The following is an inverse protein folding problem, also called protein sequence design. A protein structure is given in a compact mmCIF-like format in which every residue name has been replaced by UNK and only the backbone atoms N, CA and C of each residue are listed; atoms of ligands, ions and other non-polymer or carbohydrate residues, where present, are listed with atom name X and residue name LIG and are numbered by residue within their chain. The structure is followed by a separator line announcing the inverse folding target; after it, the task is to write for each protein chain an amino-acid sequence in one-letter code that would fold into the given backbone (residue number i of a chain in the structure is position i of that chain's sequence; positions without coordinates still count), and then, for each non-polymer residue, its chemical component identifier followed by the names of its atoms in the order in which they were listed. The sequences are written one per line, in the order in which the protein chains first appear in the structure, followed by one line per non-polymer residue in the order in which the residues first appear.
data_IF_260021423784
#
_entry.id   IF_260021423784
#
_cell.length_a   1.000
_cell.length_b   1.000
_cell.length_c   1.000
_cell.angle_alpha   90.00
_cell.angle_beta   90.00
_cell.angle_gamma   90.00
#
_symmetry.space_group_name_H-M   'P 1'
#
loop_
_entity.id
_entity.type
_entity.pdbx_description
1 polymer ?
#
# COMPACT_ATOMS: atom_id res chain seq x y z
N UNK A 1 -12.74 0.80 -35.99
CA UNK A 1 -12.63 -0.21 -35.41
C UNK A 1 -10.87 -1.39 -35.09
N UNK A 2 -10.18 -0.79 -35.81
CA UNK A 2 -8.83 -1.01 -35.58
C UNK A 2 -8.29 0.04 -34.15
N UNK A 3 -8.70 1.56 -34.20
CA UNK A 3 -8.00 2.34 -33.14
C UNK A 3 -8.85 1.79 -31.43
N UNK A 4 -10.27 1.10 -31.89
CA UNK A 4 -10.73 0.49 -30.48
C UNK A 4 -10.28 -0.44 -30.25
N UNK A 5 -9.83 -1.39 -30.86
CA UNK A 5 -9.37 -2.84 -30.83
C UNK A 5 -8.07 -2.29 -30.17
N UNK A 6 -6.87 -1.60 -30.79
CA UNK A 6 -5.62 -1.16 -30.64
C UNK A 6 -5.59 -0.16 -28.70
N UNK A 7 -6.68 0.53 -28.53
CA UNK A 7 -7.49 1.03 -27.17
C UNK A 7 -7.76 0.23 -26.18
N UNK A 8 -8.13 -0.68 -26.44
CA UNK A 8 -8.67 -2.13 -25.46
C UNK A 8 -7.37 -2.69 -25.35
N UNK A 9 -6.55 -3.11 -26.14
CA UNK A 9 -4.94 -4.09 -25.90
C UNK A 9 -4.43 -3.29 -25.32
N UNK A 10 -4.11 -1.74 -25.17
CA UNK A 10 -2.93 -0.96 -24.67
C UNK A 10 -3.78 -0.89 -22.86
N UNK A 11 -5.34 -0.78 -22.79
CA UNK A 11 -5.50 -1.00 -20.92
C UNK A 11 -5.64 -2.52 -20.73
N UNK A 12 -5.06 -3.42 -21.31
CA UNK A 12 -4.59 -4.75 -20.55
C UNK A 12 -2.96 -4.51 -20.71
N UNK A 13 -2.10 -4.25 -21.74
CA UNK A 13 -1.02 -4.06 -22.17
C UNK A 13 0.15 -3.32 -20.73
N UNK A 14 -0.61 -2.38 -21.05
CA UNK A 14 0.18 -1.25 -19.83
C UNK A 14 0.50 -1.96 -18.55
N UNK A 15 -1.05 -2.10 -17.94
CA UNK A 15 -0.75 -2.78 -16.42
C UNK A 15 0.44 -3.71 -16.50
N UNK A 16 0.15 -4.88 -17.42
CA UNK A 16 1.42 -6.05 -17.61
C UNK A 16 2.72 -5.74 -17.79
N UNK A 17 2.85 -4.71 -18.48
CA UNK A 17 4.00 -4.47 -19.03
C UNK A 17 4.52 -3.76 -17.74
N UNK A 18 3.81 -2.52 -16.73
CA UNK A 18 4.45 -2.37 -15.40
C UNK A 18 4.57 -3.73 -14.77
N UNK A 19 4.11 -4.49 -14.17
CA UNK A 19 4.17 -5.61 -13.34
C UNK A 19 5.39 -6.41 -13.96
N UNK A 20 5.48 -6.62 -15.08
CA UNK A 20 6.63 -7.16 -15.62
C UNK A 20 8.39 -6.13 -15.30
N UNK A 21 7.75 -4.31 -15.05
CA UNK A 21 8.57 -4.01 -14.99
C UNK A 21 9.11 -3.45 -13.36
N UNK A 22 8.36 -4.18 -12.69
CA UNK A 22 8.42 -4.59 -11.22
C UNK A 22 8.80 -5.96 -10.37
N UNK A 23 8.61 -6.27 -11.70
CA UNK A 23 9.39 -8.08 -10.99
C UNK A 23 11.07 -7.80 -12.01
N UNK A 24 11.28 -7.43 -13.02
CA UNK A 24 12.50 -7.25 -13.11
C UNK A 24 13.33 -6.21 -12.04
N UNK A 25 12.45 -5.46 -11.69
CA UNK A 25 13.70 -4.09 -10.82
C UNK A 25 13.65 -5.26 -9.18
N UNK A 26 12.87 -6.55 -8.89
CA UNK A 26 13.05 -6.75 -7.58
C UNK A 26 14.23 -7.85 -7.91
N UNK A 27 14.27 -8.45 -9.29
CA UNK A 27 15.80 -9.34 -9.60
C UNK A 27 17.01 -8.37 -10.18
N UNK A 28 16.78 -7.09 -10.24
CA UNK A 28 17.85 -5.85 -9.83
C UNK A 28 18.42 -5.67 -8.39
N UNK A 29 17.46 -5.44 -7.60
CA UNK A 29 17.87 -4.70 -6.56
C UNK A 29 17.68 -5.80 -5.15
N UNK A 30 17.09 -7.18 -5.53
CA UNK A 30 17.29 -8.06 -4.12
C UNK A 30 17.90 -9.01 -4.29
N UNK A 31 18.20 -9.88 -3.86
CA UNK A 31 18.56 -11.18 -3.24
C UNK A 31 17.30 -12.07 -2.34
N UNK A 32 17.28 -13.54 -2.83
CA UNK A 32 16.38 -14.13 -1.95
C UNK A 32 17.19 -14.27 -0.50
N UNK A 33 16.94 -13.71 0.12
CA UNK A 33 17.48 -13.95 1.87
C UNK A 33 16.27 -13.32 2.84
N UNK A 34 16.13 -13.99 4.12
CA UNK A 34 15.53 -14.06 5.09
C UNK A 34 16.12 -12.53 5.77
N UNK A 35 15.19 -11.69 6.42
CA UNK A 35 15.83 -10.74 6.89
C UNK A 35 14.97 -10.15 7.91
N UNK A 36 15.27 -9.16 9.07
CA UNK A 36 14.09 -8.35 9.48
C UNK A 36 12.72 -9.20 9.96
N UNK A 37 11.67 -8.72 10.19
CA UNK A 37 10.44 -9.40 11.03
C UNK A 37 10.75 -11.48 10.21
N UNK A 38 11.03 -11.38 9.10
CA UNK A 38 11.21 -12.64 8.66
C UNK A 38 12.28 -13.71 9.54
N UNK A 39 12.84 -13.18 10.24
CA UNK A 39 13.71 -13.66 11.31
C UNK A 39 12.54 -14.17 12.17
N UNK A 40 11.90 -13.90 12.98
CA UNK A 40 10.45 -13.54 13.55
C UNK A 40 9.99 -14.53 13.29
N UNK A 41 9.54 -14.85 11.85
CA UNK A 41 8.41 -15.44 11.12
C UNK A 41 9.08 -17.12 10.86
N UNK A 42 10.34 -17.37 11.05
CA UNK A 42 10.65 -18.56 10.65
C UNK A 42 11.31 -19.22 12.05
N UNK A 43 11.03 -18.20 12.89
CA UNK A 43 11.55 -19.52 14.31
C UNK A 43 9.93 -19.63 14.77
N UNK A 44 9.06 -18.63 14.55
CA UNK A 44 7.87 -18.78 15.22
C UNK A 44 6.56 -19.81 14.53
N UNK A 45 6.88 -20.07 13.21
CA UNK A 45 6.12 -20.39 11.73
C UNK A 45 6.64 -21.52 11.21
N UNK A 46 7.94 -21.54 10.81
CA UNK A 46 8.19 -22.69 9.89
C UNK A 46 8.72 -23.57 10.36
N UNK A 47 8.98 -23.98 11.66
CA UNK A 47 9.11 -25.52 11.84
C UNK A 47 7.79 -26.41 12.11
N UNK A 48 6.50 -25.99 12.18
CA UNK A 48 5.46 -26.61 11.72
C UNK A 48 4.44 -25.75 11.32
N UNK A 49 4.57 -25.62 9.98
CA UNK A 49 3.75 -24.39 8.91
C UNK A 49 2.55 -25.44 8.97
N UNK A 50 1.90 -26.56 8.95
CA UNK A 50 0.78 -27.32 9.33
C UNK A 50 -0.47 -27.27 10.13
N UNK A 51 0.57 -26.53 11.64
CA UNK A 51 0.20 -26.67 12.80
C UNK A 51 -1.26 -25.32 12.97
N UNK A 52 -2.36 -25.90 12.62
CA UNK A 52 -3.47 -24.70 12.54
C UNK A 52 -3.56 -24.39 14.37
N UNK A 53 -3.25 -24.62 15.19
CA UNK A 53 -3.16 -24.50 16.74
C UNK A 53 -2.03 -23.04 16.82
N UNK A 54 -1.18 -23.35 15.97
CA UNK A 54 -0.11 -22.14 16.33
C UNK A 54 -1.01 -20.53 15.16
N UNK A 55 -1.71 -20.96 14.46
CA UNK A 55 -2.78 -20.22 13.84
C UNK A 55 -3.67 -19.26 14.47
N UNK A 56 -4.51 -20.42 14.76
CA UNK A 56 -6.01 -19.81 15.48
C UNK A 56 -5.92 -19.48 16.73
N UNK A 57 -4.99 -18.26 16.80
CA UNK A 57 -5.46 -17.56 18.05
C UNK A 57 -6.17 -16.63 18.23
N UNK A 58 -6.41 -15.69 19.69
CA UNK A 58 -6.90 -14.85 19.30
C UNK A 58 -6.59 -13.52 18.30
N UNK A 59 -5.78 -13.39 17.73
CA UNK A 59 -5.06 -12.35 17.19
C UNK A 59 -4.92 -12.53 15.91
N UNK A 60 -5.22 -14.17 15.24
CA UNK A 60 -5.33 -14.35 13.93
C UNK A 60 -5.45 -13.87 12.77
N UNK A 61 -6.34 -12.69 13.21
CA UNK A 61 -6.95 -11.76 12.06
C UNK A 61 -6.03 -10.57 11.79
N UNK A 62 -5.36 -10.32 12.74
CA UNK A 62 -4.15 -9.29 12.57
C UNK A 62 -3.14 -9.32 12.01
N UNK A 63 -2.97 -10.97 12.10
CA UNK A 63 -1.89 -11.77 11.41
C UNK A 63 -2.16 -11.96 10.11
N UNK A 64 -2.68 -11.36 9.54
CA UNK A 64 -3.00 -11.21 7.92
C UNK A 64 -3.28 -13.25 7.19
N UNK A 65 -4.46 -13.44 7.72
CA UNK A 65 -4.43 -15.53 7.25
C UNK A 65 -3.71 -15.55 6.18
N UNK A 66 -3.93 -14.34 5.13
CA UNK A 66 -3.86 -14.97 3.68
C UNK A 66 -2.15 -15.64 3.43
N UNK A 67 -1.54 -14.61 4.41
CA UNK A 67 -0.01 -15.01 4.14
C UNK A 67 0.09 -16.25 4.86
N UNK A 68 -0.62 -17.49 5.78
CA UNK A 68 -0.14 -18.19 6.10
C UNK A 68 -0.54 -19.66 5.09
N UNK A 69 -1.51 -19.24 4.04
CA UNK A 69 -1.54 -20.30 3.12
C UNK A 69 -0.10 -19.87 1.85
N UNK A 70 -0.02 -18.81 1.65
CA UNK A 70 1.04 -18.70 0.49
C UNK A 70 2.12 -19.23 1.39
N UNK A 71 2.65 -19.26 3.15
CA UNK A 71 3.52 -19.49 3.27
C UNK A 71 3.65 -21.44 3.18
N UNK A 72 2.75 -21.90 3.52
CA UNK A 72 2.71 -22.98 2.89
C UNK A 72 3.08 -23.35 1.88
N UNK A 73 2.45 -22.68 0.33
CA UNK A 73 3.00 -22.85 -0.63
C UNK A 73 3.86 -22.82 -0.89
N UNK A 74 4.84 -21.35 -0.18
CA UNK A 74 5.93 -21.38 -0.30
C UNK A 74 7.06 -22.48 0.12
N UNK A 75 6.85 -22.98 1.52
CA UNK A 75 7.91 -23.94 1.69
C UNK A 75 7.39 -25.09 0.95
N UNK A 76 6.22 -25.62 0.70
CA UNK A 76 6.19 -27.10 -0.38
C UNK A 76 6.98 -27.15 -1.41
N UNK A 77 6.52 -25.77 -2.16
CA UNK A 77 7.30 -26.10 -3.58
C UNK A 77 7.96 -24.87 -4.09
N UNK A 78 8.35 -24.02 -3.36
CA UNK A 78 9.27 -22.57 -3.56
C UNK A 78 10.85 -22.70 -2.75
N UNK A 79 10.87 -24.08 -1.25
CA UNK A 79 11.64 -23.38 -0.50
C UNK A 79 11.71 -22.23 0.64
N UNK A 80 10.74 -22.06 0.56
CA UNK A 80 10.35 -20.61 1.33
C UNK A 80 11.81 -19.16 0.86
N UNK A 81 11.08 -19.06 -0.34
CA UNK A 81 11.49 -18.16 -1.11
C UNK A 81 11.17 -16.71 -1.02
N UNK A 82 11.48 -15.61 -0.47
CA UNK A 82 11.28 -14.17 -0.16
C UNK A 82 11.42 -13.38 -1.59
N UNK A 83 12.00 -13.99 -2.52
CA UNK A 83 11.51 -13.73 -4.10
C UNK A 83 10.28 -13.58 -4.31
N UNK A 84 9.75 -15.01 -3.80
CA UNK A 84 8.35 -15.32 -4.72
C UNK A 84 7.55 -14.32 -3.84
N UNK A 85 7.81 -13.59 -2.66
CA UNK A 85 6.60 -13.15 -1.85
C UNK A 85 6.56 -11.56 -2.80
N UNK A 86 8.13 -11.36 -3.08
CA UNK A 86 7.78 -9.85 -3.98
C UNK A 86 7.11 -9.95 -4.89
N UNK A 87 7.26 -11.15 -5.61
CA UNK A 87 7.04 -11.49 -7.23
C UNK A 87 5.29 -11.12 -7.11
N UNK A 88 5.00 -11.74 -5.72
CA UNK A 88 3.43 -11.87 -5.48
C UNK A 88 2.78 -10.05 -5.15
N UNK A 89 3.84 -9.54 -4.56
CA UNK A 89 3.36 -7.92 -4.35
C UNK A 89 3.44 -7.13 -5.98
N UNK A 90 4.46 -7.53 -6.95
CA UNK A 90 4.16 -7.13 -7.93
C UNK A 90 2.95 -7.16 -9.08
N UNK A 91 2.98 -8.80 -8.42
CA UNK A 91 1.48 -9.36 -9.50
C UNK A 91 -0.10 -8.32 -8.70
N UNK A 92 -0.37 -8.42 -7.45
CA UNK A 92 -0.78 -7.45 -7.05
C UNK A 92 -0.95 -6.02 -7.06
N UNK A 93 0.05 -5.48 -7.62
CA UNK A 93 0.08 -4.09 -8.50
C UNK A 93 -0.42 -4.27 -9.47
N UNK A 94 0.15 -5.28 -10.23
CA UNK A 94 -0.87 -5.42 -11.64
C UNK A 94 -2.01 -6.17 -11.90
N UNK A 95 -2.72 -6.50 -10.97
CA UNK A 95 -3.96 -6.93 -10.53
C UNK A 95 -4.73 -4.85 -10.36
N UNK A 96 -4.20 -4.72 -9.37
CA UNK A 96 -4.58 -2.65 -9.28
C UNK A 96 -4.90 -2.14 -10.84
N UNK A 97 -3.63 -2.39 -11.31
CA UNK A 97 -3.48 -1.75 -12.70
C UNK A 97 -4.82 -1.90 -13.53
N UNK A 98 -5.09 -3.39 -13.90
CA UNK A 98 -6.29 -3.80 -14.42
C UNK A 98 -7.50 -3.68 -13.39
N UNK A 99 -7.47 -3.29 -12.47
CA UNK A 99 -8.89 -3.00 -11.97
C UNK A 99 -8.95 -1.04 -12.47
N UNK A 100 -8.22 -0.74 -12.55
CA UNK A 100 -7.63 0.70 -13.32
C UNK A 100 -8.02 1.00 -14.88
N UNK A 101 -7.52 0.03 -15.43
CA UNK A 101 -7.85 -0.36 -16.53
C UNK A 101 -9.71 -0.45 -16.86
N UNK A 102 -10.26 -1.27 -16.02
CA UNK A 102 -11.33 -2.03 -16.30
C UNK A 102 -12.40 -0.36 -15.60
N UNK A 103 -11.51 -0.16 -15.13
CA UNK A 103 -12.34 1.44 -14.86
C UNK A 103 -12.64 2.64 -15.56
N UNK A 104 -11.32 2.83 -15.85
CA UNK A 104 -10.82 3.77 -17.48
C UNK A 104 -11.52 3.32 -18.70
N UNK A 105 -11.20 1.79 -19.36
CA UNK A 105 -12.22 1.90 -20.39
C UNK A 105 -13.90 2.02 -20.15
N UNK A 106 -14.37 1.59 -19.11
CA UNK A 106 -15.65 1.58 -18.69
C UNK A 106 -16.27 3.19 -18.86
N UNK A 107 -15.86 3.73 -18.06
CA UNK A 107 -16.21 5.31 -18.21
C UNK A 107 -15.46 6.25 -19.13
N UNK A 108 -15.02 5.58 -20.34
CA UNK A 108 -14.40 5.99 -21.82
C UNK A 108 -13.49 7.28 -21.20
N UNK A 109 -12.67 6.76 -20.56
CA UNK A 109 -11.45 8.27 -20.17
C UNK A 109 -10.34 7.77 -21.34
N UNK A 110 -10.16 9.41 -21.76
CA UNK A 110 -9.39 9.67 -22.34
C UNK A 110 -7.60 8.80 -22.07
N UNK A 111 -7.03 8.21 -23.38
CA UNK A 111 -6.11 6.94 -23.20
C UNK A 111 -4.80 7.92 -22.17
N UNK A 112 -4.65 8.99 -22.15
CA UNK A 112 -3.77 10.16 -21.59
C UNK A 112 -3.74 9.47 -20.37
N UNK A 113 -4.52 9.88 -19.80
CA UNK A 113 -4.78 10.03 -18.26
C UNK A 113 -5.09 8.13 -17.57
N UNK A 114 -5.14 7.50 -18.15
CA UNK A 114 -4.57 6.45 -17.68
C UNK A 114 -3.33 5.99 -17.84
N UNK A 115 -1.96 6.18 -19.09
CA UNK A 115 -1.32 6.38 -18.96
C UNK A 115 -0.76 6.81 -17.71
N UNK A 116 -1.08 8.09 -16.99
CA UNK A 116 -0.74 8.56 -16.23
C UNK A 116 -0.80 8.26 -15.07
N UNK A 117 -1.83 6.99 -14.71
CA UNK A 117 -2.35 6.71 -13.75
C UNK A 117 -1.59 4.95 -13.57
N UNK A 118 -1.33 4.74 -14.48
CA UNK A 118 -0.13 3.71 -14.60
C UNK A 118 1.05 4.17 -14.42
N UNK A 119 1.68 5.27 -15.12
CA UNK A 119 2.81 5.97 -14.42
C UNK A 119 3.15 5.99 -13.18
N UNK A 120 1.94 6.40 -12.23
CA UNK A 120 2.11 6.57 -10.85
C UNK A 120 1.72 5.43 -10.26
N UNK A 121 0.81 3.89 -10.41
CA UNK A 121 1.22 2.94 -10.21
C UNK A 121 2.33 2.15 -9.90
N UNK A 122 3.26 2.25 -10.71
CA UNK A 122 4.24 1.19 -10.98
C UNK A 122 5.20 2.24 -10.94
N UNK A 123 5.14 3.50 -10.18
CA UNK A 123 7.01 4.50 -9.73
C UNK A 123 7.05 3.31 -8.65
N UNK A 124 8.40 3.85 -8.80
CA UNK A 124 9.32 3.22 -7.29
C UNK A 124 9.44 4.06 -6.08
N UNK A 125 8.41 4.89 -5.90
CA UNK A 125 8.42 5.61 -4.48
C UNK A 125 8.01 4.78 -3.83
N UNK A 126 7.51 3.58 -3.78
CA UNK A 126 7.08 2.50 -2.71
C UNK A 126 8.08 1.51 -2.71
N UNK A 127 9.29 1.66 -3.03
CA UNK A 127 10.46 0.77 -3.18
C UNK A 127 10.62 -0.30 -1.89
N UNK A 128 10.43 0.28 -0.80
CA UNK A 128 10.78 -0.45 0.35
C UNK A 128 9.64 -1.85 0.81
N UNK A 129 8.26 -1.52 0.39
CA UNK A 129 7.07 -2.19 0.27
C UNK A 129 7.61 -3.10 -0.49
N UNK A 130 8.07 -2.76 -1.93
CA UNK A 130 8.25 -3.87 -3.06
C UNK A 130 9.35 -4.81 -2.71
N UNK A 131 10.40 -4.59 -2.31
CA UNK A 131 11.35 -5.03 -1.53
C UNK A 131 11.24 -6.18 -0.22
N UNK A 132 10.18 -5.60 0.64
CA UNK A 132 10.07 -6.34 1.85
C UNK A 132 8.58 -7.18 1.12
N UNK A 133 9.20 -8.56 0.91
CA UNK A 133 8.42 -9.78 1.11
C UNK A 133 7.06 -9.56 1.56
N UNK A 134 6.74 -9.40 2.60
CA UNK A 134 5.91 -9.12 3.55
C UNK A 134 4.62 -8.52 3.21
N UNK A 135 5.18 -7.15 2.05
CA UNK A 135 4.26 -6.29 1.70
C UNK A 135 3.72 -7.09 0.56
N UNK A 136 3.30 -8.01 -0.11
CA UNK A 136 2.69 -9.23 -0.74
C UNK A 136 1.02 -8.72 -0.51
N UNK A 137 0.66 -9.19 0.45
CA UNK A 137 -0.73 -9.34 1.13
C UNK A 137 -0.88 -8.02 1.41
N UNK A 138 -0.32 -7.01 1.35
CA UNK A 138 -1.27 -5.11 1.48
C UNK A 138 -1.00 -4.82 -0.27
N UNK A 139 -0.58 -5.32 -1.47
CA UNK A 139 -0.26 -5.06 -2.69
C UNK A 139 -1.83 -5.36 -2.94
N UNK A 140 -1.82 -6.93 -2.60
CA UNK A 140 -3.27 -7.80 -2.73
C UNK A 140 -4.53 -7.22 -2.31
N UNK A 141 -4.12 -6.72 -0.82
CA UNK A 141 -5.51 -5.98 -0.32
C UNK A 141 -5.95 -4.06 -0.88
N UNK A 142 -5.03 -4.27 -1.87
CA UNK A 142 -4.96 -2.63 -2.21
C UNK A 142 -5.63 -2.97 -3.49
N UNK A 143 -5.30 -3.99 -4.21
CA UNK A 143 -6.40 -4.40 -5.42
C UNK A 143 -7.05 -4.71 -5.39
N UNK A 144 -7.63 -5.55 -3.85
CA UNK A 144 -8.95 -5.59 -3.95
C UNK A 144 -10.11 -4.47 -3.30
N UNK A 145 -9.44 -3.76 -2.84
CA UNK A 145 -10.17 -2.36 -2.67
C UNK A 145 -10.96 -1.58 -3.40
N UNK A 146 -9.58 -1.62 -4.74
CA UNK A 146 -10.13 -0.87 -6.04
C UNK A 146 -10.95 -1.32 -6.64
N UNK A 147 -10.85 -2.74 -6.76
CA UNK A 147 -11.94 -3.97 -7.36
C UNK A 147 -13.35 -3.33 -6.45
N UNK A 148 -13.15 -3.28 -5.65
CA UNK A 148 -14.61 -3.24 -4.71
C UNK A 148 -14.81 -2.19 -4.72
N UNK A 149 -14.78 -0.75 -4.74
CA UNK A 149 -14.86 0.01 -5.04
C UNK A 149 -15.23 0.68 -6.78
N UNK A 150 -14.53 -0.20 -7.55
CA UNK A 150 -14.83 -0.13 -9.11
C UNK A 150 -16.44 -0.91 -9.10
N UNK A 151 -16.66 -2.01 -8.51
CA UNK A 151 -17.78 -2.82 -8.27
C UNK A 151 -19.17 -1.62 -7.93
N UNK A 152 -18.92 -1.49 -6.37
CA UNK A 152 -19.56 -0.22 -5.69
C UNK A 152 -19.79 0.60 -6.87
N UNK A 153 -19.13 1.45 -7.09
CA UNK A 153 -19.45 2.80 -8.30
C UNK A 153 -20.00 2.13 -10.15
N UNK A 154 -20.08 0.89 -10.06
CA UNK A 154 -20.72 0.67 -11.04
C UNK A 154 -22.38 0.37 -10.50
N UNK A 155 -22.26 -0.61 -10.07
CA UNK A 155 -23.86 -0.86 -9.19
C UNK A 155 -24.21 1.06 -8.82
N UNK A 156 -23.49 1.62 -7.86
CA UNK A 156 -24.06 2.86 -8.29
C UNK A 156 -24.54 3.58 -9.50
N UNK A 157 -23.64 3.73 -10.50
CA UNK A 157 -24.24 4.49 -11.57
C UNK A 157 -25.62 3.64 -12.40
N UNK A 158 -25.69 2.62 -11.63
CA UNK A 158 -26.92 1.71 -12.60
C UNK A 158 -26.26 0.85 -13.64
N UNK A 159 -25.37 0.65 -13.63
CA UNK A 159 -24.60 0.14 -14.80
C UNK A 159 -23.99 -1.70 -14.20
N UNK A 160 -25.04 -2.14 -12.91
CA UNK A 160 -24.34 -3.46 -12.29
C UNK A 160 -24.75 -4.48 -13.19
N UNK A 161 -23.43 -5.22 -12.94
CA UNK A 161 -23.43 -7.09 -13.79
C UNK A 161 -23.89 -8.31 -12.53
N UNK A 162 -24.14 -9.14 -13.51
CA UNK A 162 -24.82 -10.60 -12.74
C UNK A 162 -23.30 -10.61 -11.60
N UNK A 163 -24.09 -10.75 -10.43
CA UNK A 163 -23.09 -11.24 -9.38
C UNK A 163 -22.22 -9.92 -8.82
N UNK A 164 -22.95 -8.86 -8.74
CA UNK A 164 -22.27 -7.62 -8.22
C UNK A 164 -22.54 -7.20 -7.06
N UNK A 165 -23.86 -7.87 -6.44
CA UNK A 165 -24.22 -7.87 -5.54
C UNK A 165 -23.67 -8.69 -4.39
N UNK A 166 -23.57 -10.13 -5.22
CA UNK A 166 -22.79 -10.89 -4.26
C UNK A 166 -21.48 -10.80 -3.99
N UNK A 167 -20.83 -10.22 -5.09
CA UNK A 167 -19.11 -9.76 -4.75
C UNK A 167 -19.15 -8.57 -3.82
N UNK A 168 -20.55 -7.22 -4.04
CA UNK A 168 -20.57 -6.46 -2.70
C UNK A 168 -20.53 -7.16 -1.08
N UNK A 169 -20.94 -8.55 -0.94
CA UNK A 169 -21.04 -9.07 0.02
C UNK A 169 -19.88 -9.62 0.32
N UNK A 170 -19.49 -10.22 -0.24
CA UNK A 170 -18.42 -11.31 -0.15
C UNK A 170 -16.94 -10.69 0.17
N UNK A 171 -16.67 -9.58 -0.98
CA UNK A 171 -15.28 -9.19 -0.72
C UNK A 171 -15.00 -8.26 0.54
N UNK A 172 -15.55 -7.93 1.70
CA UNK A 172 -14.98 -7.49 2.60
C UNK A 172 -14.94 -8.28 3.58
N UNK A 173 -15.66 -9.56 3.19
CA UNK A 173 -15.01 -10.53 4.82
C UNK A 173 -13.79 -11.38 4.00
N UNK A 174 -13.20 -11.27 2.26
CA UNK A 174 -12.13 -12.17 2.09
C UNK A 174 -11.02 -11.01 2.53
N UNK A 175 -11.30 -9.28 1.78
CA UNK A 175 -10.65 -8.91 2.06
C UNK A 175 -9.67 -8.34 3.64
N UNK A 176 -10.77 -7.83 3.96
CA UNK A 176 -11.08 -7.16 5.75
C UNK A 176 -10.43 -8.40 6.22
N UNK A 177 -10.91 -9.46 6.33
CA UNK A 177 -10.61 -10.32 7.43
C UNK A 177 -9.41 -11.45 6.70
N UNK A 178 -9.03 -11.43 5.63
CA UNK A 178 -7.67 -12.45 4.82
C UNK A 178 -6.45 -11.60 4.52
N UNK A 179 -6.83 -10.17 3.69
CA UNK A 179 -5.58 -9.89 3.41
C UNK A 179 -4.73 -7.99 4.05
N UNK A 180 -6.18 -7.09 4.24
CA UNK A 180 -5.87 -6.27 4.71
C UNK A 180 -5.34 -5.57 5.38
N UNK A 181 -5.43 -6.57 6.90
CA UNK A 181 -4.57 -6.20 8.15
C UNK A 181 -4.31 -5.20 8.68
N UNK A 182 -3.49 -3.76 9.28
CA UNK A 182 -4.01 -3.28 9.63
C UNK A 182 -4.61 -1.95 8.86
N UNK A 183 -4.49 -1.86 7.73
CA UNK A 183 -5.02 -1.06 6.43
C UNK A 183 -6.59 -1.25 6.34
N UNK A 184 -7.03 -2.96 6.89
CA UNK A 184 -8.36 -2.91 6.85
C UNK A 184 -9.24 -1.86 7.34
N UNK A 185 -8.86 -1.29 8.44
CA UNK A 185 -9.74 0.03 9.14
C UNK A 185 -10.03 0.90 8.34
N UNK A 186 -9.10 1.96 7.72
CA UNK A 186 -9.07 3.04 7.16
C UNK A 186 -10.38 2.33 5.31
N UNK A 187 -9.66 1.54 5.08
CA UNK A 187 -10.60 0.43 3.94
C UNK A 187 -12.40 0.68 4.52
N UNK A 188 -12.61 0.12 5.59
CA UNK A 188 -13.91 -0.55 6.04
C UNK A 188 -14.70 1.07 6.61
N UNK A 189 -13.49 1.50 6.96
CA UNK A 189 -14.52 3.37 7.18
C UNK A 189 -15.17 3.77 5.87
N UNK A 190 -14.17 3.76 4.77
CA UNK A 190 -14.53 4.40 3.56
C UNK A 190 -16.03 3.66 2.90
N UNK A 191 -15.64 2.20 3.26
CA UNK A 191 -16.83 1.82 2.51
C UNK A 191 -18.23 1.70 3.16
N UNK A 192 -17.89 1.84 4.75
CA UNK A 192 -19.40 2.16 5.31
C UNK A 192 -19.99 3.52 5.62
N UNK A 193 -18.95 4.60 5.29
CA UNK A 193 -19.09 6.18 4.76
C UNK A 193 -19.99 6.15 3.44
N UNK A 194 -19.27 5.75 2.06
CA UNK A 194 -20.06 5.16 1.11
C UNK A 194 -21.07 4.63 1.27
N UNK A 195 -21.73 3.24 1.96
CA UNK A 195 -22.70 2.48 2.30
C UNK A 195 -24.02 3.54 2.44
N UNK A 196 -23.53 4.29 3.92
CA UNK A 196 -23.97 5.17 4.94
C UNK A 196 -25.13 6.37 3.50
N UNK A 197 -23.72 6.67 2.55
CA UNK A 197 -24.23 7.90 1.70
C UNK A 197 -25.06 7.27 0.52
N UNK A 198 -24.92 6.05 0.52
CA UNK A 198 -25.80 5.34 -0.98
C UNK A 198 -27.03 4.84 -0.48
N UNK A 199 -27.10 5.02 0.98
CA UNK A 199 -27.76 4.41 1.91
C UNK A 199 -29.34 5.54 1.48
N UNK A 200 -28.90 6.43 2.29
CA UNK A 200 -29.81 8.09 2.66
C UNK A 200 -30.30 8.21 0.76
N UNK A 201 -29.24 8.32 -0.11
CA UNK A 201 -29.84 9.32 -1.40
C UNK A 201 -30.53 7.97 -2.08
N UNK A 202 -30.65 6.86 -1.99
CA UNK A 202 -31.86 5.76 -2.31
C UNK A 202 -33.15 6.20 -1.60
N UNK A 203 -32.91 5.89 -0.27
CA UNK A 203 -34.19 6.46 0.02
C UNK A 203 -34.72 7.76 -0.56
N UNK A 204 -34.59 8.69 -0.67
CA UNK A 204 -34.83 9.96 -0.97
C UNK A 204 -35.43 9.59 -2.43
N UNK A 205 -34.36 9.11 -3.12
CA UNK A 205 -35.33 8.87 -4.45
C UNK A 205 -36.37 7.74 -4.49
N UNK A 206 -36.63 7.61 -3.44
CA UNK A 206 -37.75 6.02 -3.10
C UNK A 206 -36.87 5.01 -3.79
N UNK A 207 -35.97 4.62 -4.37
CA UNK A 207 -35.49 3.22 -4.58
C UNK A 207 -35.61 2.55 -3.48
N UNK A 208 -36.38 1.70 -2.98
CA UNK A 208 -36.79 0.63 -1.73
C UNK A 208 -35.75 -0.25 -1.62
N UNK A 209 -35.41 -1.02 -3.05
CA UNK A 209 -34.78 -2.06 -3.33
C UNK A 209 -33.39 -2.08 -2.87
N UNK A 210 -33.17 -1.49 -3.80
CA UNK A 210 -31.37 -0.40 -4.05
C UNK A 210 -30.70 -0.25 -2.45
N UNK A 211 -31.74 0.26 -1.38
CA UNK A 211 -31.84 1.26 -0.41
C UNK A 211 -31.14 -0.27 0.85
N UNK A 212 -32.48 -1.57 0.66
CA UNK A 212 -32.30 -2.33 0.85
C UNK A 212 -30.87 -3.38 1.38
N UNK A 213 -29.76 -3.35 0.10
CA UNK A 213 -28.78 -3.90 -0.19
C UNK A 213 -27.95 -2.71 0.02
N UNK A 214 -28.16 -1.87 0.04
CA UNK A 214 -27.13 -0.88 0.44
C UNK A 214 -26.86 -0.78 2.18
N UNK A 215 -28.22 -1.59 2.94
CA UNK A 215 -28.25 -1.80 4.48
C UNK A 215 -27.10 -3.30 4.60
N UNK A 216 -27.50 -4.25 3.73
CA UNK A 216 -27.15 -5.62 3.74
C UNK A 216 -25.57 -5.25 3.05
N UNK A 217 -25.05 -4.47 2.86
CA UNK A 217 -23.40 -4.57 2.28
C UNK A 217 -22.81 -3.60 3.45
N UNK A 218 -23.27 -2.91 3.90
CA UNK A 218 -23.02 -2.28 4.76
C UNK A 218 -22.72 -3.02 6.10
N UNK A 219 -23.52 -4.10 6.20
CA UNK A 219 -23.20 -4.53 7.68
C UNK A 219 -22.26 -5.77 6.76
N UNK A 220 -22.09 -6.00 5.89
CA UNK A 220 -21.08 -7.17 5.66
C UNK A 220 -19.55 -6.50 5.47
N UNK A 221 -19.82 -4.96 5.48
CA UNK A 221 -18.72 -4.25 5.79
C UNK A 221 -18.26 -4.11 7.32
N UNK A 222 -19.15 -4.06 8.12
CA UNK A 222 -19.04 -3.31 9.53
C UNK A 222 -18.82 -4.90 10.61
N UNK A 223 -19.38 -5.98 9.84
CA UNK A 223 -19.26 -7.15 10.46
C UNK A 223 -17.82 -7.64 10.83
N UNK A 224 -17.30 -7.99 10.17
CA UNK A 224 -15.80 -7.98 9.43
C UNK A 224 -14.64 -7.23 9.84
N UNK A 225 -15.31 -6.13 10.13
CA UNK A 225 -14.33 -4.67 10.58
C UNK A 225 -14.25 -4.73 12.13
N UNK A 226 -15.72 -4.99 12.59
CA UNK A 226 -15.49 -5.36 14.50
C UNK A 226 -15.26 -6.51 14.63
N UNK A 227 -15.28 -7.68 14.02
CA UNK A 227 -14.41 -9.13 14.14
C UNK A 227 -12.58 -9.14 14.18
N UNK A 228 -12.50 -8.14 13.51
CA UNK A 228 -10.58 -7.48 13.21
C UNK A 228 -10.62 -6.84 14.21
N UNK A 229 -11.24 -5.75 14.47
CA UNK A 229 -11.30 -5.26 16.07
C UNK A 229 -11.37 -5.71 17.37
N UNK A 230 -12.00 -6.91 17.55
CA UNK A 230 -12.23 -7.80 18.55
C UNK A 230 -10.40 -8.73 18.05
N UNK A 231 -10.33 -8.97 17.25
CA UNK A 231 -9.14 -9.70 17.34
C UNK A 231 -7.58 -9.15 17.67
N UNK A 232 -8.03 -7.67 16.92
CA UNK A 232 -6.69 -7.11 17.35
C UNK A 232 -6.58 -6.13 19.11
N UNK A 233 -8.17 -6.63 19.76
CA UNK A 233 -7.66 -6.22 21.39
C UNK A 233 -7.24 -7.42 21.99
N UNK A 234 -6.29 -8.73 21.51
CA UNK A 234 -5.55 -9.25 21.81
C UNK A 234 -3.90 -9.08 21.68
N UNK A 235 -3.95 -8.30 21.00
CA UNK A 235 -2.23 -7.95 20.26
C UNK A 235 -1.40 -7.57 21.43
N UNK A 236 -1.00 -7.75 22.03
CA UNK A 236 0.69 -7.20 22.95
C UNK A 236 1.34 -6.10 21.80
N UNK A 237 1.31 -4.83 21.63
CA UNK A 237 2.41 -3.94 20.92
C UNK A 237 3.21 -3.45 21.35
N UNK A 238 4.21 -4.56 21.34
CA UNK A 238 5.78 -3.41 21.59
C UNK A 238 6.44 -2.32 20.76
N UNK A 239 6.37 -0.81 20.98
CA UNK A 239 7.21 -0.35 20.22
C UNK A 239 8.43 0.20 20.29
N UNK A 240 9.17 -0.39 19.69
CA UNK A 240 10.60 0.12 19.95
C UNK A 240 11.11 1.93 19.42
N UNK A 241 11.06 2.93 20.81
CA UNK A 241 11.65 4.37 20.53
C UNK A 241 9.95 4.76 20.84
N UNK A 242 9.06 4.33 21.04
CA UNK A 242 7.75 4.91 22.12
C UNK A 242 7.74 6.15 23.05
N UNK A 243 7.68 7.03 22.97
CA UNK A 243 7.80 8.41 23.93
C UNK A 243 6.97 7.86 25.03
N UNK A 244 5.81 7.15 24.98
CA UNK A 244 4.87 6.62 25.60
C UNK A 244 3.71 8.02 26.29
N UNK A 245 4.20 9.22 25.71
CA UNK A 245 3.32 10.06 25.86
C UNK A 245 2.38 10.52 25.19
N UNK A 246 0.88 10.91 25.91
CA UNK A 246 -0.56 10.83 25.39
C UNK A 246 -0.44 12.07 24.30
N UNK A 247 -1.14 12.00 22.94
CA UNK A 247 -1.43 12.76 22.02
C UNK A 247 -1.41 14.24 22.69
N UNK A 248 -2.47 14.71 23.34
CA UNK A 248 -2.70 15.85 23.74
C UNK A 248 -0.92 16.87 24.56
N UNK A 249 -0.37 15.71 24.93
CA UNK A 249 0.77 16.20 25.75
C UNK A 249 1.66 16.78 24.76
N UNK A 250 1.66 16.15 23.75
CA UNK A 250 2.80 16.79 22.45
C UNK A 250 2.07 17.88 21.99
N UNK A 251 0.81 17.80 21.62
CA UNK A 251 0.10 19.00 21.09
C UNK A 251 0.03 20.17 21.73
N UNK A 252 0.32 20.18 22.94
CA UNK A 252 0.71 21.26 23.80
C UNK A 252 1.79 22.34 24.31
N UNK A 253 2.74 21.10 23.64
CA UNK A 253 4.00 21.67 23.52
C UNK A 253 4.66 21.84 22.38
N UNK A 254 3.80 21.36 21.31
CA UNK A 254 4.25 21.54 19.68
C UNK A 254 2.90 21.69 19.19
N UNK A 255 2.04 22.32 19.06
CA UNK A 255 0.43 22.76 18.60
C UNK A 255 0.89 23.00 16.43
N UNK A 256 2.46 22.87 16.48
CA UNK A 256 2.72 23.08 14.86
C UNK A 256 2.89 21.62 14.52
N UNK A 257 3.46 20.73 15.55
CA UNK A 257 3.95 19.24 14.85
C UNK A 257 3.28 18.72 13.73
N UNK A 258 1.50 18.90 14.33
CA UNK A 258 0.68 17.55 13.52
C UNK A 258 0.37 18.11 11.90
N UNK A 259 0.60 19.49 11.87
CA UNK A 259 0.70 20.58 10.48
C UNK A 259 1.60 20.18 9.57
N UNK A 260 3.09 20.25 10.50
CA UNK A 260 4.53 19.67 9.94
C UNK A 260 4.69 18.47 9.57
N UNK A 261 4.36 17.62 10.33
CA UNK A 261 4.01 15.79 10.06
C UNK A 261 3.21 15.80 8.37
N UNK A 262 1.90 16.36 8.62
CA UNK A 262 1.01 15.72 7.51
C UNK A 262 1.30 16.43 6.20
N UNK A 263 2.14 17.88 6.10
CA UNK A 263 3.08 18.60 5.43
C UNK A 263 3.48 18.16 4.43
N UNK A 264 4.77 17.31 5.75
CA UNK A 264 5.77 16.41 4.98
C UNK A 264 5.33 15.28 4.41
N UNK A 265 3.94 14.38 4.93
CA UNK A 265 3.51 13.02 4.45
C UNK A 265 2.98 13.39 2.77
N UNK A 266 2.01 14.63 2.80
CA UNK A 266 2.00 14.75 1.46
C UNK A 266 2.71 15.54 0.05
N UNK A 267 4.21 15.70 0.92
CA UNK A 267 5.40 15.80 0.43
C UNK A 267 5.73 14.51 -0.61
N UNK A 268 6.01 13.90 0.50
CA UNK A 268 6.84 12.40 0.52
C UNK A 268 5.91 11.55 -0.80
N UNK A 269 4.41 12.26 -1.13
CA UNK A 269 3.98 11.04 -2.54
C UNK A 269 4.14 11.49 -4.02
N UNK A 270 4.62 13.20 -4.08
CA UNK A 270 5.15 13.91 -5.07
C UNK A 270 6.56 13.32 -5.42
N UNK A 271 7.98 13.47 -4.33
CA UNK A 271 8.78 13.23 -4.73
C UNK A 271 9.50 12.01 -3.37
N UNK A 272 9.50 10.99 -3.87
CA UNK A 272 9.63 10.22 -2.60
C UNK A 272 10.48 10.35 -1.35
N UNK A 273 9.88 9.65 -0.48
CA UNK A 273 10.65 10.42 1.31
C UNK A 273 12.44 10.30 1.28
N UNK A 274 12.32 9.57 1.00
CA UNK A 274 13.98 9.26 1.09
C UNK A 274 15.13 10.63 0.43
N UNK A 275 14.54 10.46 -1.13
CA UNK A 275 14.65 11.59 -1.95
C UNK A 275 14.81 12.92 -0.91
N UNK A 276 13.33 13.54 -0.72
CA UNK A 276 13.19 14.74 0.16
C UNK A 276 14.26 14.90 1.50
N UNK A 277 14.52 13.47 2.08
CA UNK A 277 15.27 13.64 3.07
C UNK A 277 16.58 13.75 3.32
N UNK A 278 17.25 13.40 1.74
CA UNK A 278 18.65 13.78 1.37
C UNK A 278 18.82 14.65 0.60
N UNK A 279 17.83 16.12 0.11
CA UNK A 279 17.79 17.12 -0.22
C UNK A 279 17.78 17.98 1.09
N UNK A 280 17.26 17.79 2.28
CA UNK A 280 17.26 18.12 3.56
C UNK A 280 18.76 18.17 3.76
N UNK A 281 18.89 16.94 4.14
CA UNK A 281 20.57 16.49 4.85
C UNK A 281 21.45 17.77 3.91
N UNK A 282 21.55 17.60 2.79
CA UNK A 282 22.66 17.77 2.09
C UNK A 282 22.29 19.68 1.92
N UNK A 283 21.09 20.34 2.49
CA UNK A 283 21.05 21.70 2.21
C UNK A 283 20.29 22.47 0.64
N UNK A 284 19.80 21.42 0.40
CA UNK A 284 19.59 21.58 -1.12
C UNK A 284 18.06 21.99 -0.87
N UNK A 285 17.32 21.33 0.04
CA UNK A 285 16.10 21.72 0.27
C UNK A 285 15.79 22.37 1.41
N UNK A 286 15.43 23.55 1.83
CA UNK A 286 15.24 24.08 3.51
C UNK A 286 13.42 23.05 3.80
N UNK A 287 13.18 22.94 4.95
CA UNK A 287 12.25 22.55 5.81
C UNK A 287 11.11 23.35 5.38
N UNK A 288 10.70 24.61 4.55
CA UNK A 288 9.80 25.52 4.85
C UNK A 288 9.51 24.70 3.07
N UNK A 289 10.74 25.23 2.31
CA UNK A 289 10.06 24.76 1.16
C UNK A 289 9.57 22.95 0.76
N UNK A 290 9.99 22.29 1.59
CA UNK A 290 9.19 20.87 2.12
C UNK A 290 8.07 20.69 2.05
N UNK A 291 7.48 21.47 3.36
CA UNK A 291 6.18 22.28 3.55
C UNK A 291 5.31 23.05 2.36
N UNK A 292 5.89 23.84 1.53
CA UNK A 292 4.96 24.16 -0.09
C UNK A 292 4.76 22.98 -0.80
N UNK A 293 5.78 22.04 -0.90
CA UNK A 293 5.68 20.69 -1.55
C UNK A 293 4.16 20.13 -1.10
N UNK A 294 3.90 19.74 0.22
CA UNK A 294 3.32 19.42 1.10
C UNK A 294 1.72 19.88 0.65
N UNK A 295 1.70 21.40 0.89
CA UNK A 295 0.96 22.35 0.59
C UNK A 295 0.34 22.02 -1.07
N UNK A 296 1.23 22.38 -2.16
CA UNK A 296 0.61 22.18 -3.53
C UNK A 296 -0.13 20.64 -3.58
N UNK A 297 0.41 19.50 -2.92
CA UNK A 297 -0.54 18.11 -3.10
C UNK A 297 -1.81 18.47 -2.00
N UNK A 298 -2.35 19.17 -0.88
CA UNK A 298 -3.00 19.18 -0.24
C UNK A 298 -4.21 20.29 -1.25
N UNK A 299 -3.38 21.38 -1.92
CA UNK A 299 -4.02 22.29 -2.73
C UNK A 299 -4.65 21.21 -4.05
N UNK A 300 -4.41 20.28 -4.41
CA UNK A 300 -4.76 19.36 -5.77
C UNK A 300 -6.13 18.26 -4.82
N UNK A 301 -5.41 17.79 -3.64
CA UNK A 301 -6.96 17.51 -2.94
C UNK A 301 -7.89 18.07 -2.76
N UNK A 302 -8.14 19.20 -2.35
CA UNK A 302 -9.22 20.35 -2.10
C UNK A 302 -9.50 20.62 -3.02
N UNK A 303 -8.79 20.70 -4.51
CA UNK A 303 -9.57 20.85 -5.40
C UNK A 303 -10.55 19.72 -5.94
N UNK A 304 -10.01 18.91 -5.73
CA UNK A 304 -9.91 17.30 -6.43
C UNK A 304 -11.65 17.20 -5.63
N UNK A 305 -11.62 17.34 -4.17
CA UNK A 305 -12.94 17.48 -3.25
C UNK A 305 -13.95 18.44 -4.09
N UNK A 306 -13.30 20.04 -3.98
CA UNK A 306 -14.82 20.72 -4.86
C UNK A 306 -14.87 20.77 -5.73
N UNK A 307 -13.93 19.64 -6.92
CA UNK A 307 -14.50 19.16 -8.32
C UNK A 307 -15.82 18.45 -8.03
N UNK A 308 -15.55 17.38 -6.88
CA UNK A 308 -16.33 16.08 -6.62
C UNK A 308 -17.84 17.01 -6.51
N UNK A 309 -17.84 17.75 -6.05
CA UNK A 309 -19.09 18.43 -5.39
C UNK A 309 -19.44 19.18 -6.10
N UNK A 310 -18.89 20.06 -6.89
CA UNK A 310 -19.61 21.23 -7.49
C UNK A 310 -19.93 20.68 -8.93
N UNK A 311 -19.35 19.89 -9.33
CA UNK A 311 -20.08 19.03 -10.51
C UNK A 311 -20.63 17.98 -10.27
N UNK A 312 -20.87 17.51 -8.96
CA UNK A 312 -22.01 16.31 -8.57
C UNK A 312 -21.35 14.93 -8.99
N UNK A 313 -20.22 14.65 -9.25
CA UNK A 313 -19.52 13.28 -9.30
C UNK A 313 -19.75 12.46 -8.67
N UNK A 314 -19.72 12.49 -7.19
CA UNK A 314 -20.48 11.48 -6.51
C UNK A 314 -21.80 10.69 -6.65
N UNK A 315 -22.65 11.42 -7.13
CA UNK A 315 -23.42 10.95 -7.68
C UNK A 315 -23.43 9.76 -8.89
N UNK A 316 -22.71 9.97 -9.76
CA UNK A 316 -22.35 9.51 -11.17
C UNK A 316 -21.19 8.71 -11.43
N UNK A 317 -20.23 8.79 -10.67
CA UNK A 317 -18.89 8.35 -10.01
C UNK A 317 -18.83 8.18 -9.06
N UNK A 318 -18.69 7.37 -8.00
CA UNK A 318 -18.43 7.46 -6.56
C UNK A 318 -16.72 7.27 -5.92
N UNK A 319 -16.56 6.32 -7.17
CA UNK A 319 -15.01 5.93 -7.03
C UNK A 319 -13.80 7.10 -6.48
N UNK A 320 -14.13 8.08 -7.52
CA UNK A 320 -12.78 9.35 -6.80
C UNK A 320 -13.14 9.82 -5.59
N UNK A 321 -14.08 9.98 -5.23
CA UNK A 321 -14.63 10.42 -3.85
C UNK A 321 -14.07 9.68 -2.91
N UNK A 322 -14.44 8.36 -2.86
CA UNK A 322 -14.21 7.13 -2.32
C UNK A 322 -12.54 7.14 -1.94
N UNK A 323 -11.74 7.07 -3.44
CA UNK A 323 -10.08 7.26 -3.35
C UNK A 323 -9.56 8.50 -2.37
N UNK A 324 -10.22 9.96 -2.60
CA UNK A 324 -9.93 11.00 -1.87
C UNK A 324 -10.11 11.07 -0.64
N UNK A 325 -11.06 10.77 -0.04
CA UNK A 325 -11.43 10.62 1.22
C UNK A 325 -10.62 9.11 1.67
N UNK A 326 -10.41 8.10 1.14
CA UNK A 326 -9.66 7.21 1.49
C UNK A 326 -8.12 7.80 2.06
N UNK A 327 -7.69 8.50 0.73
CA UNK A 327 -6.10 8.97 0.71
C UNK A 327 -5.68 9.57 1.91
N UNK A 328 -7.00 10.86 2.10
CA UNK A 328 -6.78 11.71 3.28
C UNK A 328 -7.14 10.93 4.54
N UNK A 329 -7.71 9.80 4.60
CA UNK A 329 -8.02 9.36 5.72
C UNK A 329 -6.44 8.24 6.56
N UNK A 330 -6.00 8.03 5.38
CA UNK A 330 -4.51 7.14 5.29
C UNK A 330 -3.22 7.89 5.96
N UNK A 331 -3.43 9.16 5.56
CA UNK A 331 -2.36 10.56 6.22
C UNK A 331 -2.78 10.59 7.72
N UNK A 332 -3.81 10.45 8.01
CA UNK A 332 -4.73 10.99 9.34
C UNK A 332 -4.14 9.55 9.80
N UNK A 333 -4.57 7.96 9.72
CA UNK A 333 -3.89 7.21 10.13
C UNK A 333 -2.73 7.12 10.32
N UNK A 334 -2.02 7.49 9.73
CA UNK A 334 -0.31 7.03 9.63
C UNK A 334 0.10 7.96 10.38
N UNK A 335 -0.28 9.48 10.94
CA UNK A 335 -0.28 10.45 12.02
C UNK A 335 -0.66 9.62 13.19
N UNK A 336 -1.76 9.08 13.24
CA UNK A 336 -2.04 9.07 14.68
C UNK A 336 -1.64 7.62 14.70
N UNK A 337 -0.90 6.67 14.12
CA UNK A 337 0.14 5.95 14.41
C UNK A 337 0.88 6.09 14.87
N UNK A 338 1.58 6.98 14.37
CA UNK A 338 3.40 7.49 14.56
C UNK A 338 3.71 8.77 14.97
N UNK A 339 2.64 9.12 15.82
CA UNK A 339 2.70 10.65 16.56
C UNK A 339 4.00 10.43 17.80
N UNK A 340 3.70 9.04 17.99
CA UNK A 340 4.31 8.60 19.66
C UNK A 340 5.57 8.53 19.47
N UNK A 341 6.41 8.67 17.98
CA UNK A 341 7.79 8.87 17.81
C UNK A 341 8.39 10.46 17.63
N UNK A 342 7.32 11.42 17.95
CA UNK A 342 7.69 12.85 17.98
C UNK A 342 8.62 13.24 17.24
N UNK A 343 9.11 12.74 16.04
CA UNK A 343 9.92 12.86 14.60
C UNK A 343 9.20 12.97 13.58
N UNK A 344 9.14 14.34 13.30
CA UNK A 344 8.15 14.49 11.61
C UNK A 344 8.89 13.40 10.49
N UNK A 345 10.06 13.51 10.80
CA UNK A 345 10.95 12.87 9.32
C UNK A 345 10.56 11.26 9.33
N UNK A 346 9.87 10.77 10.41
CA UNK A 346 8.90 9.32 10.01
C UNK A 346 7.72 9.76 8.65
N UNK A 347 6.97 10.75 8.79
CA UNK A 347 6.06 11.19 7.50
C UNK A 347 6.72 10.69 6.16
N UNK A 348 8.23 11.52 6.13
CA UNK A 348 8.76 11.41 5.25
C UNK A 348 9.97 9.98 4.71
N UNK A 349 10.25 9.12 6.24
CA UNK A 349 11.47 8.16 5.78
C UNK A 349 10.63 6.94 5.76
N UNK A 350 9.13 6.73 5.36
CA UNK A 350 8.96 5.26 4.99
C UNK A 350 8.07 5.20 3.30
N UNK A 351 8.98 5.08 2.83
CA UNK A 351 8.78 4.20 1.34
C UNK A 351 7.30 3.40 1.63
N UNK A 352 7.23 2.52 3.17
CA UNK A 352 5.94 1.43 3.15
C UNK A 352 4.58 2.28 3.30
N UNK A 353 4.71 3.54 3.30
CA UNK A 353 3.09 4.17 3.55
C UNK A 353 2.50 4.69 2.18
N UNK A 354 3.70 5.00 1.27
CA UNK A 354 3.80 5.57 -0.03
C UNK A 354 1.73 4.98 -0.52
N UNK A 355 2.01 3.53 -0.46
CA UNK A 355 0.99 2.78 -0.83
C UNK A 355 -0.43 3.45 -0.47
N UNK A 356 -0.79 3.95 0.65
CA UNK A 356 -1.61 3.85 1.22
C UNK A 356 -1.82 5.36 0.58
N UNK A 357 -0.98 6.42 0.74
CA UNK A 357 -0.88 7.69 0.59
C UNK A 357 -1.64 8.13 -1.23
N UNK A 358 -0.93 7.51 -1.91
CA UNK A 358 -1.03 7.33 -3.38
C UNK A 358 -2.60 7.31 -3.61
N UNK A 359 -3.67 6.72 -2.60
CA UNK A 359 -5.15 6.38 -3.11
C UNK A 359 -5.41 7.40 -3.23
N UNK A 360 -5.26 8.35 -2.55
CA UNK A 360 -5.98 10.20 -2.97
C UNK A 360 -5.35 10.77 -4.00
N UNK A 361 -4.28 10.35 -4.82
CA UNK A 361 -3.35 10.47 -5.90
C UNK A 361 -4.04 10.27 -7.28
N UNK A 362 -4.74 8.83 -7.34
CA UNK A 362 -5.52 8.56 -7.97
C UNK A 362 -7.30 9.07 -7.81
N UNK A 363 -7.44 9.31 -6.74
CA UNK A 363 -8.73 9.96 -7.02
C UNK A 363 -8.73 11.52 -7.05
N UNK A 364 -7.68 12.11 -6.97
CA UNK A 364 -7.20 13.24 -8.07
C UNK A 364 -7.61 13.34 -9.08
N UNK A 365 -6.32 12.59 -9.80
CA UNK A 365 -6.13 11.98 -11.36
C UNK A 365 -7.66 11.40 -12.11
N UNK A 366 -8.17 10.59 -11.23
CA UNK A 366 -9.53 10.30 -11.94
C UNK A 366 -10.70 11.46 -11.68
N UNK A 367 -10.46 12.45 -10.65
CA UNK A 367 -11.56 13.31 -10.66
C UNK A 367 -11.16 14.60 -11.95
N UNK A 368 -9.96 15.03 -12.20
CA UNK A 368 -9.82 15.65 -13.42
C UNK A 368 -10.00 14.56 -14.43
N UNK A 369 -9.80 13.79 -14.82
CA UNK A 369 -10.21 13.54 -16.28
C UNK A 369 -11.65 13.22 -16.45
N UNK A 370 -12.47 12.95 -15.19
CA UNK A 370 -14.05 12.78 -15.55
C UNK A 370 -14.46 13.99 -15.77
N UNK A 371 -14.09 15.44 -14.57
CA UNK A 371 -14.63 16.73 -14.88
C UNK A 371 -14.24 17.00 -15.97
N UNK A 372 -12.88 17.11 -16.99
CA UNK A 372 -12.32 17.44 -18.09
C UNK A 372 -13.28 17.09 -19.24
N UNK A 373 -13.72 15.58 -19.08
CA UNK A 373 -14.64 14.76 -19.77
C UNK A 373 -15.86 15.41 -19.75
N UNK A 374 -16.27 15.85 -18.82
CA UNK A 374 -17.69 16.56 -18.95
C UNK A 374 -18.08 17.90 -19.04
N UNK A 375 -17.26 19.37 -18.92
CA UNK A 375 -16.98 20.26 -19.07
C UNK A 375 -16.05 20.23 -20.20
N UNK A 376 -16.24 20.75 -21.88
CA UNK A 376 -15.36 20.83 -22.88
C UNK A 376 -15.47 21.85 -23.02
N UNK A 377 -16.02 22.82 -22.98
CA UNK A 377 -15.81 24.70 -23.18
C UNK A 377 -16.00 25.30 -21.92
N UNK A 378 -15.63 26.42 -21.44
CA UNK A 378 -14.99 26.98 -20.49
C UNK A 378 -14.59 26.45 -19.57
N UNK A 379 -13.02 25.77 -18.74
CA UNK A 379 -12.07 26.11 -17.81
C UNK A 379 -10.79 26.07 -18.46
N UNK A 380 -10.46 26.71 -18.90
CA UNK A 380 -8.91 26.98 -19.43
C UNK A 380 -8.08 26.85 -18.26
N UNK A 381 -8.41 27.69 -17.30
CA UNK A 381 -7.75 27.95 -15.67
C UNK A 381 -7.37 26.41 -14.97
N UNK A 382 -8.22 25.75 -15.37
CA UNK A 382 -8.21 24.61 -13.92
C UNK A 382 -8.44 23.05 -14.92
N UNK A 383 -8.27 23.20 -16.43
CA UNK A 383 -7.07 22.35 -17.50
C UNK A 383 -5.85 22.47 -17.08
N UNK A 384 -5.20 24.21 -17.27
CA UNK A 384 -4.22 24.15 -16.98
C UNK A 384 -3.54 23.92 -15.02
N UNK A 385 -4.77 24.18 -14.17
CA UNK A 385 -4.11 23.41 -12.91
C UNK A 385 -3.93 21.79 -12.57
N UNK A 386 -4.87 21.16 -13.48
CA UNK A 386 -4.88 19.69 -13.16
C UNK A 386 -3.99 19.19 -14.45
N UNK A 387 -3.50 20.02 -15.56
CA UNK A 387 -2.32 19.62 -16.18
C UNK A 387 -0.72 19.93 -15.66
N UNK A 388 -0.74 21.43 -15.02
CA UNK A 388 0.22 21.21 -13.82
C UNK A 388 0.62 20.50 -12.43
N UNK A 389 -0.56 19.97 -12.18
CA UNK A 389 -0.61 19.03 -11.15
C UNK A 389 -0.17 17.59 -11.37
N UNK A 390 -1.00 17.48 -12.71
CA UNK A 390 -0.44 15.81 -13.17
C UNK A 390 0.70 15.59 -13.81
N UNK A 391 1.64 16.84 -14.28
CA UNK A 391 3.03 16.98 -14.73
C UNK A 391 3.78 16.51 -13.33
N UNK A 392 3.60 17.97 -12.70
CA UNK A 392 4.37 17.96 -11.00
C UNK A 392 4.56 16.15 -10.55
N UNK A 393 3.13 15.40 -10.85
CA UNK A 393 3.18 14.13 -9.82
C UNK A 393 3.89 13.43 -10.58
N UNK A 394 3.98 13.34 -12.31
CA UNK A 394 4.72 12.42 -12.96
C UNK A 394 6.51 12.94 -13.26
N UNK A 395 6.76 14.11 -12.95
CA UNK A 395 7.99 14.35 -12.76
C UNK A 395 8.65 13.82 -11.23
N UNK A 396 8.02 14.51 -10.69
CA UNK A 396 8.46 14.00 -8.83
C UNK A 396 8.37 12.38 -8.75
N UNK A 397 7.50 11.29 -9.28
CA UNK A 397 7.33 10.19 -9.32
C UNK A 397 8.19 10.02 -10.59
N UNK A 398 8.99 10.23 -11.55
CA UNK A 398 9.85 9.96 -12.80
C UNK A 398 11.23 10.15 -12.01
N UNK A 399 11.33 10.89 -11.40
CA UNK A 399 12.68 11.43 -10.49
C UNK A 399 13.10 10.61 -9.85
N UNK A 400 12.13 10.38 -8.69
CA UNK A 400 12.55 9.26 -7.75
C UNK A 400 12.46 8.10 -7.99
N UNK A 401 11.84 7.17 -9.39
CA UNK A 401 12.00 6.57 -10.17
C UNK A 401 13.33 6.30 -10.73
N UNK A 402 13.81 6.97 -10.83
CA UNK A 402 14.89 7.34 -11.99
C UNK A 402 16.21 6.85 -11.08
N UNK A 403 16.03 7.38 -9.52
CA UNK A 403 17.19 7.37 -8.30
C UNK A 403 17.08 6.30 -7.99
N UNK A 404 15.84 5.72 -7.44
CA UNK A 404 15.93 3.81 -7.34
C UNK A 404 16.15 3.20 -7.90
N UNK A 405 15.87 3.06 -10.06
CA UNK A 405 16.50 2.54 -10.89
C UNK A 405 18.73 2.53 -10.31
N UNK A 406 19.03 3.69 -10.12
CA UNK A 406 20.55 4.09 -9.89
C UNK A 406 20.74 3.47 -8.50
N UNK A 407 19.94 2.94 -7.61
CA UNK A 407 20.28 2.49 -6.28
C UNK A 407 19.79 0.82 -6.51
N UNK A 408 19.35 0.30 -7.39
CA UNK A 408 19.03 -0.89 -7.62
C UNK A 408 20.12 -1.95 -7.50
N UNK A 409 21.09 -1.85 -8.29
CA UNK A 409 22.56 -2.64 -8.13
C UNK A 409 22.87 -2.76 -6.51
N UNK A 410 23.14 -1.23 -6.09
CA UNK A 410 23.80 -0.96 -4.37
C UNK A 410 22.79 -2.06 -3.23
N UNK A 411 21.71 -2.03 -3.48
CA UNK A 411 20.41 -2.88 -2.76
C UNK A 411 21.10 -4.15 -2.83
N UNK A 412 21.14 -4.48 -4.14
CA UNK A 412 21.25 -6.05 -4.48
C UNK A 412 23.00 -6.25 -4.00
N UNK A 413 23.63 -5.58 -4.26
CA UNK A 413 25.26 -5.95 -3.80
C UNK A 413 24.92 -5.99 -1.83
N UNK A 414 23.78 -4.97 -1.23
CA UNK A 414 23.50 -5.70 -0.02
C UNK A 414 22.80 -6.91 0.52
N UNK A 415 21.74 -7.08 -0.36
CA UNK A 415 21.00 -8.18 -0.17
C UNK A 415 22.23 -9.55 -0.50
N UNK A 416 22.67 -9.38 -1.40
CA UNK A 416 23.91 -10.41 -1.63
C UNK A 416 25.12 -10.42 -0.43
N UNK A 417 25.42 -9.63 0.12
CA UNK A 417 26.55 -9.63 1.41
C UNK A 417 25.37 -10.41 2.23
N UNK A 418 24.00 -10.10 2.73
CA UNK A 418 23.40 -10.60 3.52
C UNK A 418 23.34 -12.34 3.47
N UNK A 419 23.09 -12.70 2.10
CA UNK A 419 23.05 -14.02 1.81
C UNK A 419 24.41 -14.66 2.21
N UNK A 420 24.90 -14.00 1.66
CA UNK A 420 26.89 -14.75 2.05
C UNK A 420 26.69 -14.86 3.71
N UNK A 421 26.22 -13.51 4.44
CA UNK A 421 26.55 -14.03 5.43
C UNK A 421 25.73 -14.81 6.51
N UNK A 422 24.57 -14.68 5.78
CA UNK A 422 23.52 -15.98 6.09
C UNK A 422 24.48 -17.25 6.26
N UNK A 423 24.38 -17.70 5.14
CA UNK A 423 25.14 -18.82 5.19
C UNK A 423 26.84 -19.70 6.23
N UNK A 424 26.86 -18.41 6.70
CA UNK A 424 28.17 -18.25 7.86
C UNK A 424 27.68 -17.94 9.31
N UNK A 425 25.90 -17.53 9.49
CA UNK A 425 25.49 -17.62 11.03
C UNK A 425 25.44 -19.07 11.47
N UNK A 426 25.09 -20.23 11.04
CA UNK A 426 25.11 -21.21 11.58
C UNK A 426 26.29 -22.25 12.07
N UNK A 427 27.46 -21.76 11.53
CA UNK A 427 28.81 -22.33 11.80
C UNK A 427 29.35 -21.76 12.53
N UNK A 428 29.18 -20.09 13.28
CA UNK A 428 30.17 -19.72 13.70
C UNK A 428 30.02 -20.21 15.39
N UNK A 429 31.22 -19.96 16.44
CA UNK A 429 31.47 -20.88 17.19
C UNK A 429 30.73 -19.84 18.49
N UNK A 430 30.38 -20.16 19.69
CA UNK A 430 29.54 -19.61 20.65
C UNK A 430 30.56 -17.89 21.17
N UNK A 431 31.79 -17.82 21.03
CA UNK A 431 32.58 -17.18 21.58
C UNK A 431 32.41 -15.95 20.42
N UNK A 432 32.43 -16.44 18.88
CA UNK A 432 32.53 -15.50 17.90
C UNK A 432 31.18 -15.13 17.28
N UNK A 433 29.92 -15.94 18.07
CA UNK A 433 28.60 -15.71 17.74
C UNK A 433 28.02 -13.91 18.75
N UNK A 434 28.44 -14.36 19.84
CA UNK A 434 28.46 -13.35 20.41
C UNK A 434 29.49 -11.76 20.66
N UNK A 435 30.49 -12.21 20.22
CA UNK A 435 31.30 -11.21 20.08
C UNK A 435 31.18 -10.00 18.38
N UNK A 436 30.23 -11.09 17.38
CA UNK A 436 29.75 -10.61 16.37
C UNK A 436 28.17 -10.09 16.45
N UNK A 437 27.58 -10.02 17.55
CA UNK A 437 26.21 -9.75 18.34
C UNK A 437 25.32 -8.74 17.42
N UNK A 438 26.02 -7.58 17.82
CA UNK A 438 25.45 -5.77 17.08
C UNK A 438 25.83 -5.91 15.52
N UNK A 439 26.68 -6.45 15.87
CA UNK A 439 26.69 -6.23 13.52
C UNK A 439 25.70 -7.48 13.21
N UNK A 440 25.42 -8.08 13.44
CA UNK A 440 24.53 -9.25 12.86
C UNK A 440 23.28 -8.56 13.26
N UNK A 441 22.66 -8.00 14.27
CA UNK A 441 21.70 -7.05 14.34
C UNK A 441 21.67 -6.19 13.58
N UNK A 442 22.36 -5.31 13.53
CA UNK A 442 22.25 -4.57 11.91
C UNK A 442 22.19 -4.93 10.78
N UNK A 443 22.89 -5.95 10.46
CA UNK A 443 22.99 -6.68 9.13
C UNK A 443 21.65 -7.25 8.51
N UNK A 444 21.02 -8.23 9.62
CA UNK A 444 19.89 -8.52 9.24
C UNK A 444 18.66 -7.54 9.93
N UNK A 445 19.01 -6.31 10.41
CA UNK A 445 17.69 -5.58 10.83
C UNK A 445 17.10 -6.36 12.17
N UNK A 446 17.58 -7.01 12.82
CA UNK A 446 17.04 -7.63 13.42
C UNK A 446 17.48 -7.67 15.68
N UNK A 447 16.81 -6.51 16.29
CA UNK A 447 17.50 -6.26 17.41
C UNK A 447 16.38 -6.67 18.72
N UNK A 448 15.62 -7.78 18.35
CA UNK A 448 14.99 -8.42 19.38
C UNK A 448 15.44 -9.99 19.62
N UNK A 449 16.56 -9.85 20.07
CA UNK A 449 17.80 -10.99 20.16
C UNK A 449 18.30 -11.99 19.19
N UNK A 450 19.77 -11.64 19.72
CA UNK A 450 20.94 -12.14 18.26
C UNK A 450 20.34 -14.01 18.25
N UNK A 451 20.42 -14.75 19.51
CA UNK A 451 19.89 -16.11 19.45
C UNK A 451 19.14 -16.24 18.72
N UNK A 452 17.56 -15.39 17.98
CA UNK A 452 16.42 -15.80 17.19
C UNK A 452 17.02 -15.51 15.63
N UNK A 453 18.12 -15.00 15.81
CA UNK A 453 18.83 -15.23 14.04
C UNK A 453 19.62 -16.03 14.13
N UNK A 454 20.67 -16.77 14.93
CA UNK A 454 21.14 -17.90 14.55
C UNK A 454 20.23 -19.02 14.79
N UNK A 455 19.21 -19.28 15.49
CA UNK A 455 17.68 -20.25 15.33
C UNK A 455 17.19 -20.27 13.68
N UNK A 456 16.67 -19.06 13.57
CA UNK A 456 16.22 -19.05 12.27
C UNK A 456 17.13 -19.78 11.21
N UNK A 457 18.34 -19.16 10.79
CA UNK A 457 19.21 -20.06 9.78
C UNK A 457 19.67 -21.08 9.60
N UNK A 458 19.34 -21.61 11.41
CA UNK A 458 19.40 -23.40 11.65
C UNK A 458 18.32 -23.88 10.93
N UNK A 459 16.90 -23.77 11.95
CA UNK A 459 15.81 -23.80 11.00
C UNK A 459 16.02 -24.01 9.33
N UNK A 460 16.71 -22.90 8.62
CA UNK A 460 16.00 -22.95 7.13
C UNK A 460 17.60 -23.87 6.58
N UNK A 461 18.29 -23.78 7.39
CA UNK A 461 19.55 -24.91 6.88
C UNK A 461 19.14 -26.17 6.98
N UNK A 462 18.63 -27.06 8.09
CA UNK A 462 18.17 -28.20 8.58
C UNK A 462 17.34 -28.76 7.64
N UNK A 463 16.12 -27.95 7.06
CA UNK A 463 15.17 -28.00 6.12
C UNK A 463 15.52 -27.38 4.13
N UNK A 464 17.20 -27.19 4.09
CA UNK A 464 17.36 -26.70 2.71
C UNK A 464 16.59 -26.00 2.26
N UNK A 465 15.74 -24.74 2.93
CA UNK A 465 15.31 -23.82 2.52
C UNK A 465 16.12 -22.72 2.17
N UNK A 466 15.50 -21.65 1.26
CA UNK A 466 15.64 -20.35 0.76
C UNK A 466 17.38 -20.22 0.86
N UNK A 467 18.32 -19.70 1.27
CA UNK A 467 19.65 -19.29 0.76
C UNK A 467 20.84 -20.83 1.14
N UNK A 468 20.32 -21.81 1.75
CA UNK A 468 20.20 -23.40 2.47
C UNK A 468 19.58 -24.24 0.92
N UNK A 469 18.82 -23.50 -0.11
CA UNK A 469 18.88 -24.60 -1.08
C UNK A 469 19.70 -25.03 -2.03
N UNK A 470 19.38 -25.75 -2.61
CA UNK A 470 20.54 -26.74 -3.38
C UNK A 470 20.05 -26.07 -5.00
N UNK A 471 20.91 -25.45 -5.70
CA UNK A 471 20.42 -25.28 -6.79
C UNK A 471 20.48 -26.25 -7.84
N UNK A 472 19.38 -26.69 -8.07
CA UNK A 472 19.25 -28.31 -9.08
C UNK A 472 19.92 -27.61 -10.63
#
# INVERSE_FOLDING_TARGET
MEKEKLKSLIYIMLPILGTVFVCWYITQSTCDVVYSDYIRLVNSYLPDVYDLKKFLVPDVLTRIPINYLERIINVEFFGFSVTLDRMLGAVGLGLAGLVFAAYCKRRRLGLMWFVILIAVMFSLNKWEMITNGSGWAHFLAFAGFYYHELVLDRVWSGQGKKGDKARLCILPWLIILGAAGPYGASYAAILLVSYLYCMIRSGQKGEKEDQRWFVVWFFCALIPLLLYILSNSYVIEEHAGDTGRPLWVILSDNPTFPIRFLLKSFAGILVGGEELTNWMNSGLLSNKACYGIGLFVICGYLAALWMNIRYRLYERAIMPMMLLLGGGLNHLLVFLTRYIFEKESYALNSSRYTLQFQVGIFGILLTFALVLQIEQKFWMVGRTLAAIFSVAILLGNGYTTYHELEMAPYRKEWFEARAERALEVPKLTDEEFEAQGDELADFFEYWNGNDKIRNAYRILEENHWNVFREEE
#
